data_IF_407378979215
#
_entry.id   IF_407378979215
#
_cell.length_a   1.000
_cell.length_b   1.000
_cell.length_c   1.000
_cell.angle_alpha   90.00
_cell.angle_beta   90.00
_cell.angle_gamma   90.00
#
_symmetry.space_group_name_H-M   'P 1'
#
loop_
_entity.id
_entity.type
_entity.pdbx_description
1 polymer ?
#
# COMPACT_ATOMS: atom_id res chain seq x y z
N UNK A 1 -0.06 5.15 -21.00
CA UNK A 1 -1.29 5.67 -19.48
C UNK A 1 -1.66 4.21 -18.79
N UNK A 2 -2.45 3.19 -19.40
CA UNK A 2 -2.94 2.25 -18.65
C UNK A 2 -1.17 1.56 -17.90
N UNK A 3 -0.11 1.79 -18.72
CA UNK A 3 1.03 1.21 -18.21
C UNK A 3 1.10 2.34 -16.69
N UNK A 4 1.53 3.16 -16.78
CA UNK A 4 1.64 3.84 -15.73
C UNK A 4 0.68 3.87 -14.44
N UNK A 5 -0.46 3.61 -15.16
CA UNK A 5 -1.19 2.99 -13.59
C UNK A 5 -1.19 1.72 -12.99
N UNK A 6 -0.42 0.76 -13.72
CA UNK A 6 -0.29 -0.30 -13.49
C UNK A 6 1.02 -0.46 -12.38
N UNK A 7 1.89 0.23 -13.11
CA UNK A 7 3.39 0.74 -12.29
C UNK A 7 2.96 1.28 -10.90
N UNK A 8 2.32 2.67 -10.97
CA UNK A 8 1.81 3.78 -10.00
C UNK A 8 1.36 2.50 -8.57
N UNK A 9 0.25 1.58 -8.93
CA UNK A 9 0.16 0.54 -8.30
C UNK A 9 0.97 -0.31 -7.72
N UNK A 10 1.81 -0.62 -7.96
CA UNK A 10 3.08 -1.76 -7.93
C UNK A 10 3.92 -0.71 -6.83
N UNK A 11 4.54 0.17 -7.19
CA UNK A 11 4.88 1.50 -6.43
C UNK A 11 4.57 1.34 -5.04
N UNK A 12 3.38 2.19 -4.92
CA UNK A 12 2.78 2.40 -3.91
C UNK A 12 2.00 0.89 -2.94
N UNK A 13 1.91 -0.53 -3.48
CA UNK A 13 2.18 -1.45 -2.52
C UNK A 13 3.71 -1.47 -2.43
N UNK A 14 4.91 -1.45 -3.03
CA UNK A 14 5.79 -1.55 -2.28
C UNK A 14 6.21 -0.87 -1.22
N UNK A 15 5.63 0.39 -1.31
CA UNK A 15 5.91 1.35 -0.45
C UNK A 15 5.27 1.22 0.63
N UNK A 16 3.86 0.84 0.75
CA UNK A 16 3.15 0.56 2.01
C UNK A 16 3.15 -1.21 2.59
N UNK A 17 4.04 -1.87 1.83
CA UNK A 17 4.47 -3.01 2.42
C UNK A 17 6.08 -2.52 2.86
N UNK A 18 7.11 -1.74 2.27
CA UNK A 18 8.21 -1.08 3.15
C UNK A 18 7.68 -0.98 4.55
N UNK A 19 6.72 0.45 4.67
CA UNK A 19 6.57 0.36 6.15
C UNK A 19 6.02 -0.34 6.89
N UNK A 20 4.67 -1.14 6.89
CA UNK A 20 3.95 -1.94 7.59
C UNK A 20 4.82 -2.91 7.83
N UNK A 21 5.97 -3.33 6.98
CA UNK A 21 7.24 -4.01 7.10
C UNK A 21 8.28 -3.71 8.72
N UNK A 22 9.08 -1.92 7.76
CA UNK A 22 9.88 -1.51 8.96
C UNK A 22 8.98 -1.09 10.40
N UNK A 23 7.49 -0.75 10.65
CA UNK A 23 6.78 -0.99 11.34
C UNK A 23 6.92 -2.18 12.45
N UNK A 24 6.67 -3.42 11.45
CA UNK A 24 6.29 -4.60 12.92
C UNK A 24 7.71 -5.13 13.14
N UNK A 25 9.22 -4.80 12.38
CA UNK A 25 10.05 -5.02 13.00
C UNK A 25 11.25 -4.23 13.76
N UNK A 26 10.72 -2.60 13.88
CA UNK A 26 11.75 -2.05 14.51
C UNK A 26 11.06 -0.85 15.12
N UNK A 27 9.99 -0.69 15.26
CA UNK A 27 9.38 0.13 15.75
C UNK A 27 7.71 -0.49 16.77
N UNK A 28 6.95 -1.65 16.55
CA UNK A 28 5.95 -1.85 17.08
C UNK A 28 6.48 -2.61 18.68
N UNK A 29 7.00 -2.20 19.42
CA UNK A 29 7.41 -3.09 20.72
C UNK A 29 6.93 -2.19 22.04
N UNK A 30 6.84 -2.69 23.44
CA UNK A 30 6.66 -2.93 24.72
C UNK A 30 8.25 -2.74 24.85
N UNK A 31 8.62 -1.24 25.94
CA UNK A 31 9.55 -1.42 26.47
C UNK A 31 9.60 -2.43 28.09
N UNK A 32 10.47 -2.49 29.04
CA UNK A 32 10.45 -2.77 30.07
C UNK A 32 9.70 -1.88 31.32
N UNK A 33 9.65 -0.59 31.10
CA UNK A 33 8.08 0.13 31.64
C UNK A 33 6.89 -0.13 30.88
N UNK A 34 6.14 -1.00 30.07
CA UNK A 34 5.41 -1.47 29.71
C UNK A 34 4.39 -0.13 28.88
N UNK A 35 5.67 0.68 28.12
CA UNK A 35 4.98 1.75 27.02
C UNK A 35 5.48 1.27 25.56
N UNK A 36 3.89 1.07 25.12
CA UNK A 36 4.08 0.76 23.10
C UNK A 36 4.82 2.18 23.24
N UNK A 37 5.58 1.99 22.22
CA UNK A 37 6.38 2.37 21.33
C UNK A 37 5.62 2.32 19.73
N UNK A 38 5.38 3.11 19.10
CA UNK A 38 5.38 2.76 17.57
C UNK A 38 5.66 4.19 16.89
N UNK A 39 5.06 3.87 15.18
CA UNK A 39 5.68 4.91 14.32
C UNK A 39 4.45 5.32 13.62
N UNK A 40 4.76 6.26 12.76
CA UNK A 40 3.60 6.59 11.54
C UNK A 40 4.00 5.40 10.65
N UNK A 41 5.16 4.72 10.45
CA UNK A 41 4.91 3.33 9.65
C UNK A 41 3.78 2.86 9.45
N UNK A 42 3.14 2.11 10.46
CA UNK A 42 1.42 1.56 10.17
C UNK A 42 0.49 2.27 9.47
N UNK A 43 -0.10 3.93 10.25
CA UNK A 43 -0.79 4.79 9.43
C UNK A 43 -0.21 4.74 7.66
N UNK A 44 0.53 5.29 7.29
CA UNK A 44 1.55 5.26 6.04
C UNK A 44 1.31 4.08 5.00
N UNK A 45 1.89 2.94 5.71
CA UNK A 45 1.84 1.59 5.25
C UNK A 45 0.12 0.99 4.89
N UNK A 46 -0.14 1.37 5.97
CA UNK A 46 -2.33 1.07 5.26
C UNK A 46 -2.42 1.84 4.02
N UNK A 47 -2.09 3.23 4.27
CA UNK A 47 -2.71 4.24 3.22
C UNK A 47 -2.42 3.86 1.80
N UNK A 48 -0.33 3.20 1.71
CA UNK A 48 0.11 3.04 1.02
C UNK A 48 -0.89 1.99 0.12
N UNK A 49 -1.24 0.53 0.97
CA UNK A 49 -1.43 -0.38 0.50
C UNK A 49 -3.06 -0.42 -0.53
N UNK A 50 -3.99 0.85 0.93
CA UNK A 50 -5.35 0.93 0.18
C UNK A 50 -5.15 2.25 -0.96
N UNK A 51 -4.40 2.79 -1.51
CA UNK A 51 -4.12 3.44 -2.52
C UNK A 51 -3.77 2.53 -3.67
N UNK A 52 -2.84 1.68 -3.73
CA UNK A 52 -2.48 0.59 -4.28
C UNK A 52 -4.00 -0.05 -4.62
N UNK A 53 -4.36 -0.27 -3.83
CA UNK A 53 -5.52 -1.16 -4.35
C UNK A 53 -6.87 -0.29 -5.42
N UNK A 54 -7.32 0.32 -4.37
CA UNK A 54 -7.65 1.90 -5.24
C UNK A 54 -7.57 1.81 -6.75
N UNK A 55 -6.22 2.28 -7.26
CA UNK A 55 -5.10 1.92 -8.58
C UNK A 55 -4.85 1.36 -9.36
N UNK A 56 -5.49 -0.26 -8.91
CA UNK A 56 -5.29 -1.29 -9.08
C UNK A 56 -6.70 -1.54 -9.83
N UNK A 57 -7.80 -1.33 -9.22
CA UNK A 57 -9.26 -1.49 -9.49
C UNK A 57 -9.40 -0.56 -10.58
N UNK A 58 -9.02 0.47 -10.38
CA UNK A 58 -9.38 1.18 -11.50
C UNK A 58 -8.85 1.15 -12.89
N UNK A 59 -7.44 0.63 -13.29
CA UNK A 59 -6.67 -0.34 -14.13
C UNK A 59 -7.23 -1.57 -14.30
N UNK A 60 -8.30 -2.03 -13.41
CA UNK A 60 -8.99 -3.50 -14.18
C UNK A 60 -10.35 -2.66 -14.75
N UNK A 61 -10.87 -2.09 -14.22
CA UNK A 61 -12.24 -1.68 -14.86
C UNK A 61 -11.89 -0.98 -16.26
N UNK A 62 -10.43 -0.15 -16.60
CA UNK A 62 -10.83 0.38 -17.71
C UNK A 62 -10.04 -0.79 -18.50
N UNK A 63 -9.39 -1.89 -18.19
CA UNK A 63 -9.27 -3.31 -19.11
C UNK A 63 -10.20 -3.84 -18.95
N UNK A 64 -11.27 -4.06 -18.11
CA UNK A 64 -12.75 -5.01 -18.39
C UNK A 64 -13.73 -4.29 -19.34
N UNK A 65 -13.65 -3.00 -19.38
CA UNK A 65 -14.35 -1.57 -20.05
C UNK A 65 -13.75 -2.08 -21.89
N UNK A 66 -12.60 -1.52 -21.82
CA UNK A 66 -12.10 -2.03 -23.38
C UNK A 66 -12.05 -3.54 -23.66
N UNK A 67 -12.15 -4.73 -22.79
CA UNK A 67 -12.57 -5.58 -23.51
C UNK A 67 -14.17 -5.98 -23.90
N UNK A 68 -15.10 -5.34 -23.18
CA UNK A 68 -16.40 -5.47 -23.53
C UNK A 68 -16.77 -4.69 -24.41
N UNK A 69 -16.29 -3.17 -25.30
CA UNK A 69 -16.64 -2.70 -25.93
C UNK A 69 -15.76 -2.97 -27.15
N UNK A 70 -14.53 -3.80 -27.01
CA UNK A 70 -14.27 -4.20 -28.02
C UNK A 70 -14.25 -5.26 -29.29
#
# INVERSE_FOLDING_TARGET
>A
MLNKLLLSSIVLFGLGFSFLFLENTFFQYIDEEGVLHESLFLPFGVIGILSAAGVLFIYLTIVLIRKVFK
#
